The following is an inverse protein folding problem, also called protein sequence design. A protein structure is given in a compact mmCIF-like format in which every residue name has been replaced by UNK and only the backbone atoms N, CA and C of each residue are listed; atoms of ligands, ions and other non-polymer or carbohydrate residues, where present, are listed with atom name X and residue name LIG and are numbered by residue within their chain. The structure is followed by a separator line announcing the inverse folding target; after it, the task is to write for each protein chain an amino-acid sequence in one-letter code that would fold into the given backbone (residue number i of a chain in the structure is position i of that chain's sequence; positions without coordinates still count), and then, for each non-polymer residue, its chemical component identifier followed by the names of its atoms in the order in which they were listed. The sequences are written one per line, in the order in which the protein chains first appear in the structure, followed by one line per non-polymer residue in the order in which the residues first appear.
data_IF_375098418924
#
_entry.id   IF_375098418924
#
_cell.length_a   1.000
_cell.length_b   1.000
_cell.length_c   1.000
_cell.angle_alpha   90.00
_cell.angle_beta   90.00
_cell.angle_gamma   90.00
#
_symmetry.space_group_name_H-M   'P 1'
#
loop_
_entity.id
_entity.type
_entity.pdbx_description
1 polymer ?
#
# COMPACT_ATOMS: atom_id res chain seq x y z
N UNK A 1 -34.41 -17.50 -56.26
CA UNK A 1 -35.42 -18.25 -56.72
C UNK A 1 -35.89 -18.23 -55.42
N UNK A 2 -37.25 -17.85 -55.09
CA UNK A 2 -38.28 -18.05 -53.96
C UNK A 2 -39.05 -19.05 -53.74
N UNK A 3 -38.98 -19.45 -52.50
CA UNK A 3 -39.34 -20.50 -51.84
C UNK A 3 -40.88 -21.02 -52.65
N UNK A 4 -41.51 -20.04 -53.18
CA UNK A 4 -43.13 -20.49 -53.94
C UNK A 4 -42.53 -21.43 -54.62
N UNK A 5 -41.71 -20.70 -55.66
CA UNK A 5 -41.31 -21.43 -57.18
C UNK A 5 -40.79 -22.60 -57.14
N UNK A 6 -40.15 -22.94 -55.88
CA UNK A 6 -39.15 -24.04 -55.60
C UNK A 6 -40.31 -25.23 -55.27
N UNK A 7 -41.48 -25.17 -54.59
CA UNK A 7 -42.74 -25.62 -54.57
C UNK A 7 -43.44 -26.20 -55.86
N UNK A 8 -43.93 -25.09 -56.50
CA UNK A 8 -44.58 -25.65 -57.46
C UNK A 8 -43.87 -26.00 -58.90
N UNK A 9 -42.59 -25.97 -59.34
CA UNK A 9 -41.38 -26.60 -59.67
C UNK A 9 -42.19 -28.52 -59.46
N UNK A 10 -41.44 -28.33 -57.94
CA UNK A 10 -41.38 -29.95 -57.62
C UNK A 10 -43.14 -30.40 -57.81
N UNK A 11 -44.17 -29.92 -57.86
CA UNK A 11 -45.54 -30.16 -57.89
C UNK A 11 -45.35 -30.67 -59.67
N UNK A 12 -45.64 -29.78 -60.30
CA UNK A 12 -45.03 -29.85 -61.96
C UNK A 12 -44.46 -31.41 -62.49
N UNK A 13 -43.37 -31.21 -62.13
CA UNK A 13 -42.53 -32.61 -61.87
C UNK A 13 -43.01 -33.71 -61.60
N UNK A 14 -43.93 -34.09 -60.79
CA UNK A 14 -44.94 -35.33 -59.99
C UNK A 14 -45.81 -35.32 -60.88
N UNK A 15 -46.82 -34.45 -60.95
CA UNK A 15 -48.17 -34.30 -62.42
C UNK A 15 -47.25 -34.86 -63.35
N UNK A 16 -46.57 -34.38 -64.10
CA UNK A 16 -45.77 -34.80 -65.43
C UNK A 16 -45.39 -36.21 -65.02
N UNK A 17 -44.52 -36.84 -64.40
CA UNK A 17 -44.59 -38.16 -63.99
C UNK A 17 -45.80 -39.04 -64.38
N UNK A 18 -46.14 -38.93 -63.36
CA UNK A 18 -47.67 -39.45 -63.08
C UNK A 18 -48.89 -39.34 -64.87
N UNK A 19 -48.66 -38.78 -65.51
CA UNK A 19 -49.50 -38.80 -66.66
C UNK A 19 -48.24 -39.44 -67.72
N UNK A 20 -47.43 -39.13 -67.50
CA UNK A 20 -46.03 -40.03 -68.62
C UNK A 20 -46.35 -41.61 -68.10
N UNK A 21 -46.36 -41.80 -66.81
CA UNK A 21 -46.18 -43.68 -66.46
C UNK A 21 -47.83 -43.98 -66.80
N UNK A 22 -48.69 -43.18 -66.71
CA UNK A 22 -50.17 -43.71 -66.81
C UNK A 22 -50.15 -43.66 -68.66
N UNK A 23 -49.95 -43.11 -69.47
CA UNK A 23 -50.20 -42.92 -70.90
C UNK A 23 -49.11 -44.21 -71.16
N UNK A 24 -47.82 -44.75 -70.87
CA UNK A 24 -46.96 -46.19 -70.76
C UNK A 24 -48.30 -47.39 -70.56
N UNK A 25 -48.34 -47.32 -69.28
CA UNK A 25 -49.76 -48.35 -69.21
C UNK A 25 -50.80 -48.56 -70.03
N UNK A 26 -51.33 -47.94 -70.20
CA UNK A 26 -52.20 -47.30 -70.96
C UNK A 26 -52.15 -47.81 -72.86
N UNK A 27 -50.82 -47.71 -73.61
CA UNK A 27 -50.31 -47.84 -74.48
C UNK A 27 -49.44 -49.53 -74.51
N UNK A 28 -49.09 -50.09 -73.36
CA UNK A 28 -48.29 -51.23 -73.25
C UNK A 28 -49.31 -52.62 -72.73
N UNK A 29 -50.71 -52.31 -72.35
CA UNK A 29 -51.12 -52.98 -71.26
C UNK A 29 -51.40 -54.77 -72.41
N UNK A 30 -51.74 -54.34 -73.64
CA UNK A 30 -52.34 -55.15 -74.33
C UNK A 30 -51.16 -56.49 -74.79
N UNK A 31 -49.42 -56.02 -74.55
CA UNK A 31 -48.58 -56.78 -74.89
C UNK A 31 -48.41 -57.69 -73.44
N UNK A 32 -48.35 -58.70 -73.53
CA UNK A 32 -48.04 -59.66 -72.38
C UNK A 32 -46.74 -59.83 -72.08
N UNK A 33 -45.83 -59.37 -72.95
CA UNK A 33 -44.35 -60.06 -73.10
C UNK A 33 -43.83 -58.27 -72.32
N UNK A 34 -44.37 -57.24 -72.49
CA UNK A 34 -44.00 -55.77 -71.97
C UNK A 34 -44.66 -55.82 -69.97
N UNK A 35 -46.03 -56.62 -69.93
CA UNK A 35 -46.74 -57.03 -68.44
C UNK A 35 -45.57 -57.76 -67.85
N UNK A 36 -45.19 -58.80 -68.22
CA UNK A 36 -43.87 -59.85 -68.06
C UNK A 36 -42.78 -59.02 -66.82
N UNK A 37 -41.94 -58.46 -68.65
CA UNK A 37 -41.16 -57.16 -67.91
C UNK A 37 -41.51 -56.17 -66.63
N UNK A 38 -41.99 -55.65 -67.01
CA UNK A 38 -42.59 -54.29 -66.04
C UNK A 38 -42.99 -55.13 -64.66
N UNK A 39 -43.46 -56.33 -64.70
CA UNK A 39 -43.76 -57.27 -63.39
C UNK A 39 -42.80 -57.66 -62.37
N UNK A 40 -41.63 -58.53 -63.16
CA UNK A 40 -40.25 -58.56 -62.85
C UNK A 40 -39.24 -57.85 -62.41
N UNK A 41 -39.45 -56.06 -63.03
CA UNK A 41 -38.88 -55.25 -62.87
C UNK A 41 -39.54 -54.37 -61.66
N UNK A 42 -40.08 -54.68 -61.51
CA UNK A 42 -41.38 -54.08 -59.97
C UNK A 42 -41.03 -54.43 -58.92
N UNK A 43 -40.73 -56.04 -59.05
CA UNK A 43 -40.25 -56.82 -58.34
C UNK A 43 -38.94 -57.00 -57.37
N UNK A 44 -37.99 -56.71 -58.58
CA UNK A 44 -36.23 -56.73 -58.15
C UNK A 44 -36.74 -55.10 -57.48
N UNK A 45 -36.95 -54.26 -57.71
CA UNK A 45 -37.19 -52.45 -57.25
C UNK A 45 -37.82 -53.14 -55.69
N UNK A 46 -38.75 -53.84 -55.24
CA UNK A 46 -39.41 -53.67 -54.39
C UNK A 46 -37.76 -54.23 -53.16
N UNK A 47 -37.20 -55.20 -54.04
CA UNK A 47 -36.25 -55.97 -52.92
C UNK A 47 -35.27 -55.07 -52.62
N UNK A 48 -34.82 -54.26 -53.62
CA UNK A 48 -33.74 -52.99 -54.10
C UNK A 48 -34.22 -51.66 -52.71
N UNK A 49 -35.64 -51.63 -52.63
CA UNK A 49 -36.23 -50.11 -51.81
C UNK A 49 -35.61 -51.42 -50.26
N UNK A 50 -36.84 -52.38 -50.21
CA UNK A 50 -36.17 -53.16 -48.79
C UNK A 50 -35.04 -53.32 -48.38
N UNK A 51 -33.82 -53.08 -48.74
CA UNK A 51 -32.64 -53.35 -48.80
C UNK A 51 -31.98 -51.83 -48.10
N UNK A 52 -32.30 -50.58 -49.18
CA UNK A 52 -32.24 -49.33 -48.29
C UNK A 52 -32.70 -48.98 -47.51
N UNK A 53 -34.28 -49.27 -47.15
CA UNK A 53 -34.59 -48.95 -45.95
C UNK A 53 -34.18 -49.56 -44.59
N UNK A 54 -33.24 -51.40 -44.99
CA UNK A 54 -32.38 -51.51 -43.71
C UNK A 54 -31.47 -50.71 -43.69
N UNK A 55 -30.72 -50.40 -44.86
CA UNK A 55 -29.50 -49.41 -44.60
C UNK A 55 -29.82 -48.32 -43.58
N UNK A 56 -30.74 -47.92 -43.70
CA UNK A 56 -31.14 -46.21 -43.87
C UNK A 56 -31.68 -46.22 -42.34
N UNK A 57 -31.80 -47.29 -42.12
CA UNK A 57 -32.60 -47.90 -40.43
C UNK A 57 -31.10 -48.27 -39.60
N UNK A 58 -30.62 -48.71 -40.05
CA UNK A 58 -29.07 -49.14 -39.77
C UNK A 58 -28.49 -47.54 -39.45
N UNK A 59 -27.98 -47.04 -40.34
CA UNK A 59 -26.78 -45.84 -40.46
C UNK A 59 -27.85 -44.83 -39.83
N UNK A 60 -29.12 -44.43 -39.64
CA UNK A 60 -29.76 -43.69 -39.16
C UNK A 60 -29.55 -43.15 -37.65
N UNK A 61 -29.80 -45.04 -37.08
CA UNK A 61 -29.75 -45.39 -35.73
C UNK A 61 -28.39 -45.53 -35.14
N UNK A 62 -27.21 -45.84 -36.04
CA UNK A 62 -25.67 -45.31 -35.57
C UNK A 62 -25.49 -43.96 -35.59
N UNK A 63 -26.05 -42.99 -36.35
CA UNK A 63 -25.55 -41.62 -36.72
C UNK A 63 -26.41 -41.11 -35.87
N UNK A 64 -27.55 -41.22 -35.39
CA UNK A 64 -28.66 -40.56 -34.09
C UNK A 64 -28.16 -40.94 -33.09
N UNK A 65 -27.27 -42.04 -32.70
CA UNK A 65 -26.82 -42.49 -31.53
C UNK A 65 -25.50 -41.79 -31.32
N UNK A 66 -24.79 -41.77 -32.28
CA UNK A 66 -23.08 -41.20 -31.81
C UNK A 66 -23.56 -39.41 -31.75
N UNK A 67 -24.75 -38.65 -31.86
CA UNK A 67 -25.20 -37.37 -32.14
C UNK A 67 -25.88 -37.66 -30.66
N UNK A 68 -26.43 -38.34 -29.98
CA UNK A 68 -27.00 -37.88 -28.75
C UNK A 68 -25.81 -38.00 -27.68
N UNK A 69 -25.05 -39.35 -28.37
CA UNK A 69 -23.77 -39.36 -26.88
C UNK A 69 -23.24 -37.83 -27.65
N UNK A 70 -22.70 -37.46 -28.06
CA UNK A 70 -21.83 -35.87 -28.76
C UNK A 70 -22.91 -34.80 -27.73
N UNK A 71 -24.37 -34.46 -27.65
CA UNK A 71 -25.00 -33.62 -26.99
C UNK A 71 -25.06 -34.20 -25.94
N UNK A 72 -24.84 -35.55 -25.05
CA UNK A 72 -24.61 -35.63 -23.42
C UNK A 72 -23.51 -34.90 -23.21
N UNK A 73 -22.27 -35.26 -23.73
CA UNK A 73 -20.88 -34.77 -23.58
C UNK A 73 -20.83 -33.55 -23.86
N UNK A 74 -21.44 -32.95 -24.78
CA UNK A 74 -21.05 -31.27 -24.59
C UNK A 74 -22.25 -30.41 -23.61
N UNK A 75 -23.47 -31.41 -22.93
CA UNK A 75 -23.94 -31.18 -22.27
C UNK A 75 -23.24 -31.10 -20.53
N UNK A 76 -22.83 -32.17 -20.39
CA UNK A 76 -21.55 -32.59 -19.69
C UNK A 76 -20.62 -31.51 -18.99
N UNK A 77 -19.89 -31.20 -20.21
CA UNK A 77 -18.92 -30.05 -20.10
C UNK A 77 -19.76 -28.72 -20.29
N UNK A 78 -20.65 -28.37 -20.50
CA UNK A 78 -21.41 -27.13 -20.63
C UNK A 78 -21.48 -27.34 -18.70
N UNK A 79 -22.32 -28.14 -18.17
CA UNK A 79 -22.77 -28.11 -16.87
C UNK A 79 -21.29 -28.14 -15.61
N UNK A 80 -19.72 -28.80 -16.00
CA UNK A 80 -19.02 -28.74 -15.57
C UNK A 80 -18.46 -26.92 -15.45
N UNK A 81 -18.58 -26.47 -17.00
CA UNK A 81 -18.18 -24.91 -17.18
C UNK A 81 -19.01 -23.90 -16.22
N UNK A 82 -20.35 -24.34 -15.89
CA UNK A 82 -21.04 -23.26 -14.97
C UNK A 82 -20.90 -23.57 -13.92
N UNK A 83 -20.13 -24.89 -13.45
CA UNK A 83 -19.84 -25.62 -11.61
C UNK A 83 -18.75 -24.25 -11.57
N UNK A 84 -17.37 -24.20 -12.76
CA UNK A 84 -16.36 -24.03 -12.24
C UNK A 84 -16.52 -22.02 -12.73
N UNK A 85 -17.59 -21.73 -13.41
CA UNK A 85 -17.72 -20.33 -13.40
C UNK A 85 -18.12 -19.59 -12.08
N UNK A 86 -19.18 -20.73 -11.42
CA UNK A 86 -19.67 -20.53 -9.86
C UNK A 86 -18.50 -20.27 -9.18
N UNK A 87 -17.55 -21.41 -8.96
CA UNK A 87 -16.30 -21.27 -8.10
C UNK A 87 -15.25 -20.18 -8.06
N UNK A 88 -15.10 -19.55 -9.51
CA UNK A 88 -14.19 -18.46 -9.92
C UNK A 88 -15.16 -17.58 -9.42
N UNK A 89 -16.23 -17.03 -9.56
CA UNK A 89 -17.33 -16.31 -9.33
C UNK A 89 -17.25 -15.97 -7.60
N UNK A 90 -17.46 -17.07 -6.35
CA UNK A 90 -17.08 -16.62 -5.09
C UNK A 90 -15.70 -17.20 -4.65
N UNK A 91 -14.34 -17.42 -5.38
CA UNK A 91 -13.40 -17.09 -5.30
C UNK A 91 -13.11 -15.56 -5.01
N UNK A 92 -13.28 -15.14 -6.74
CA UNK A 92 -13.49 -13.65 -7.01
C UNK A 92 -13.84 -12.74 -6.02
N UNK A 93 -15.17 -12.92 -5.40
CA UNK A 93 -15.36 -12.13 -4.32
C UNK A 93 -14.93 -12.09 -2.94
N UNK A 94 -14.54 -13.51 -2.69
CA UNK A 94 -13.44 -13.64 -1.60
C UNK A 94 -12.11 -12.56 -1.85
N UNK A 95 -11.79 -13.18 -2.77
CA UNK A 95 -10.30 -12.48 -3.22
C UNK A 95 -10.62 -10.47 -3.14
N UNK A 96 -11.65 -10.27 -4.06
CA UNK A 96 -12.33 -8.83 -4.01
C UNK A 96 -12.30 -8.35 -2.71
N UNK A 97 -12.82 -9.19 -1.92
CA UNK A 97 -13.51 -8.43 -0.18
C UNK A 97 -11.93 -8.26 0.50
N UNK A 98 -11.43 -8.91 0.46
CA UNK A 98 -9.79 -9.28 1.19
C UNK A 98 -8.77 -8.01 0.66
N UNK A 99 -8.89 -7.77 -0.61
CA UNK A 99 -8.32 -6.31 -1.41
C UNK A 99 -8.93 -5.22 -0.77
N UNK A 100 -9.95 -5.03 -0.68
CA UNK A 100 -10.18 -4.27 -0.35
C UNK A 100 -10.31 -3.53 1.03
N UNK A 101 -10.03 -4.90 1.83
CA UNK A 101 -9.74 -4.64 3.51
C UNK A 101 -8.15 -4.47 3.37
N UNK A 102 -7.77 -5.38 2.84
CA UNK A 102 -6.00 -4.82 2.50
C UNK A 102 -5.84 -2.92 2.62
N UNK A 103 -6.63 -2.67 1.29
CA UNK A 103 -6.54 -1.17 1.04
C UNK A 103 -6.77 -0.29 2.01
N UNK A 104 -7.90 -0.54 2.65
CA UNK A 104 -8.84 0.40 3.93
C UNK A 104 -7.70 0.60 5.47
N UNK A 105 -6.63 -0.54 5.61
CA UNK A 105 -5.98 -1.17 6.51
C UNK A 105 -4.84 -0.06 6.07
N UNK A 106 -3.89 -0.02 4.79
CA UNK A 106 -3.49 0.74 4.28
C UNK A 106 -3.97 2.18 4.37
N UNK A 107 -4.90 2.68 4.27
CA UNK A 107 -5.71 3.88 4.13
C UNK A 107 -5.31 4.57 5.47
N UNK A 108 -5.57 3.57 6.61
CA UNK A 108 -5.49 3.74 8.16
C UNK A 108 -3.94 4.65 8.35
N UNK A 109 -3.03 3.12 7.81
CA UNK A 109 -1.80 3.32 8.16
C UNK A 109 -1.17 4.88 7.62
N UNK A 110 -1.24 5.21 6.62
CA UNK A 110 -1.08 6.14 5.72
C UNK A 110 -1.58 7.21 6.02
N UNK A 111 -3.09 7.51 6.90
CA UNK A 111 -3.47 8.41 7.97
C UNK A 111 -1.99 8.61 9.19
N UNK A 112 -2.36 7.57 9.56
CA UNK A 112 -1.21 7.57 10.67
C UNK A 112 0.18 8.56 10.50
N UNK A 113 0.65 8.01 9.93
CA UNK A 113 1.88 8.12 9.31
C UNK A 113 1.94 9.90 8.35
N UNK A 114 0.72 10.34 8.30
CA UNK A 114 0.57 11.83 7.75
C UNK A 114 0.52 12.84 9.18
N UNK A 115 0.29 11.77 10.54
CA UNK A 115 -0.47 12.39 11.71
C UNK A 115 0.98 12.65 12.15
N UNK A 116 1.87 11.46 12.19
CA UNK A 116 3.43 11.38 12.80
C UNK A 116 4.61 12.15 11.60
N UNK A 117 4.30 13.09 10.17
CA UNK A 117 4.98 13.79 9.77
C UNK A 117 4.65 14.97 10.26
N UNK A 118 3.21 15.60 10.52
CA UNK A 118 2.70 16.60 10.99
C UNK A 118 3.90 16.71 12.23
N UNK A 119 3.31 16.49 13.26
CA UNK A 119 4.46 16.46 14.70
C UNK A 119 5.52 16.52 14.30
N UNK A 120 6.68 15.68 13.78
CA UNK A 120 7.85 16.04 13.37
C UNK A 120 8.11 17.45 12.99
N UNK A 121 7.25 17.66 11.41
CA UNK A 121 7.31 19.20 10.99
C UNK A 121 7.43 19.89 11.92
N UNK A 122 6.69 20.03 13.13
CA UNK A 122 6.75 20.75 14.08
C UNK A 122 7.47 21.11 14.77
N UNK A 123 8.07 19.68 15.24
CA UNK A 123 9.37 19.70 16.06
C UNK A 123 10.64 20.33 15.08
N UNK A 124 10.51 20.14 13.89
CA UNK A 124 11.86 20.22 13.10
C UNK A 124 11.62 21.88 13.01
N UNK A 125 10.74 22.39 12.74
CA UNK A 125 10.54 24.20 12.75
C UNK A 125 10.99 24.28 14.02
N UNK A 126 10.77 23.97 15.39
CA UNK A 126 10.52 24.75 16.49
C UNK A 126 12.52 24.58 16.78
N UNK A 127 12.77 23.23 16.72
CA UNK A 127 14.28 23.18 16.31
C UNK A 127 15.01 23.89 15.44
N UNK A 128 14.62 24.13 14.46
CA UNK A 128 15.52 25.26 13.33
C UNK A 128 15.34 26.56 14.12
N UNK A 129 14.26 27.64 14.79
CA UNK A 129 14.36 28.91 15.28
C UNK A 129 15.90 27.94 16.19
N UNK A 130 15.56 27.46 17.49
CA UNK A 130 16.51 27.35 18.38
C UNK A 130 17.59 27.23 17.24
N UNK A 131 17.83 26.52 16.59
CA UNK A 131 19.57 26.39 16.17
C UNK A 131 19.93 27.73 15.49
N UNK A 132 18.69 28.41 15.41
CA UNK A 132 19.59 29.98 14.80
C UNK A 132 19.70 30.72 15.65
N UNK A 133 18.77 30.78 17.04
CA UNK A 133 18.97 31.48 17.80
C UNK A 133 20.50 31.75 18.64
N UNK A 134 20.55 29.94 18.47
CA UNK A 134 22.03 29.67 19.48
C UNK A 134 23.27 30.14 18.00
N UNK A 135 23.23 30.09 17.01
CA UNK A 135 24.06 30.29 16.00
C UNK A 135 24.12 32.27 16.10
N UNK A 136 23.62 32.92 16.06
CA UNK A 136 23.09 33.64 16.33
C UNK A 136 23.99 34.98 17.47
N UNK A 137 23.99 34.29 18.77
CA UNK A 137 24.35 34.53 19.92
C UNK A 137 25.96 33.67 19.84
N UNK A 138 26.07 32.98 19.43
CA UNK A 138 27.13 32.51 19.50
C UNK A 138 28.17 33.40 18.44
N UNK A 139 28.23 33.72 17.19
CA UNK A 139 28.56 35.28 16.50
C UNK A 139 28.77 36.42 17.16
N UNK A 140 27.52 36.75 18.16
CA UNK A 140 28.05 38.11 19.02
C UNK A 140 29.05 37.85 20.23
N UNK A 141 29.15 36.48 20.86
CA UNK A 141 30.22 36.21 21.60
C UNK A 141 31.66 36.22 21.08
N UNK A 142 31.70 35.26 20.17
CA UNK A 142 33.01 35.46 19.45
C UNK A 142 33.65 36.83 19.06
N UNK A 143 32.31 37.18 18.54
CA UNK A 143 33.05 39.25 18.31
C UNK A 143 33.47 39.77 19.17
N UNK A 144 33.28 39.71 20.34
CA UNK A 144 33.71 40.70 22.11
C UNK A 144 34.51 40.13 22.66
N UNK A 145 34.92 38.81 22.72
CA UNK A 145 36.30 38.10 23.14
C UNK A 145 37.34 38.53 22.88
N UNK A 146 37.32 39.36 20.81
CA UNK A 146 38.24 39.78 20.11
C UNK A 146 38.37 40.92 20.64
N UNK A 147 37.49 41.68 20.91
CA UNK A 147 37.44 43.14 21.24
C UNK A 147 37.82 43.54 22.91
N UNK A 148 37.99 42.58 24.03
CA UNK A 148 37.68 43.00 25.18
C UNK A 148 37.10 43.56 25.96
N UNK A 149 36.06 44.13 25.12
CA UNK A 149 34.51 44.37 25.64
C UNK A 149 33.97 43.91 26.84
N UNK A 150 33.61 44.24 27.81
CA UNK A 150 32.41 43.34 28.92
C UNK A 150 31.57 43.45 28.64
N UNK A 151 30.63 42.21 28.92
CA UNK A 151 29.22 41.95 28.81
C UNK A 151 28.23 42.96 29.36
N UNK A 152 27.24 43.85 29.05
CA UNK A 152 26.09 44.31 29.93
C UNK A 152 25.53 42.75 30.92
N UNK A 153 25.05 43.61 31.97
CA UNK A 153 23.64 43.05 32.51
C UNK A 153 22.61 42.16 31.64
N UNK A 154 22.18 42.98 31.16
CA UNK A 154 21.19 41.82 30.59
C UNK A 154 21.58 40.80 29.23
N UNK A 155 22.91 41.27 28.82
CA UNK A 155 23.43 40.20 27.91
C UNK A 155 23.85 38.95 28.54
N UNK A 156 24.21 39.05 29.75
CA UNK A 156 24.80 38.28 30.99
C UNK A 156 23.46 37.03 31.02
N UNK A 157 22.37 37.93 31.28
CA UNK A 157 20.70 37.22 31.84
C UNK A 157 20.66 36.55 30.09
N UNK A 158 20.85 37.24 28.66
CA UNK A 158 20.83 36.09 27.52
C UNK A 158 21.32 35.42 27.12
N UNK A 159 22.56 35.36 27.61
CA UNK A 159 23.95 34.53 27.63
C UNK A 159 22.96 33.13 28.90
N UNK A 160 22.50 33.31 29.92
CA UNK A 160 22.30 32.14 31.42
C UNK A 160 20.88 31.44 30.18
N UNK A 161 20.21 32.41 29.70
CA UNK A 161 19.12 31.89 29.38
C UNK A 161 19.23 31.06 27.89
N UNK A 162 20.23 31.52 27.02
CA UNK A 162 20.54 30.36 25.89
C UNK A 162 21.05 29.23 26.54
N UNK A 163 21.76 29.29 27.36
CA UNK A 163 22.53 27.99 27.93
C UNK A 163 21.06 27.22 28.26
N UNK A 164 20.10 27.59 29.22
CA UNK A 164 19.03 27.17 29.95
C UNK A 164 18.02 26.27 28.60
N UNK A 165 18.54 26.98 27.66
CA UNK A 165 17.62 26.31 26.48
C UNK A 165 18.41 25.22 25.94
N UNK A 166 19.65 24.79 25.71
CA UNK A 166 19.89 23.89 25.81
C UNK A 166 19.71 22.48 26.17
N UNK A 167 19.12 22.50 27.71
CA UNK A 167 18.59 21.69 28.12
C UNK A 167 17.20 21.37 27.48
N UNK A 168 17.00 19.89 26.75
CA UNK A 168 16.05 19.48 25.94
C UNK A 168 14.65 18.99 27.29
N UNK A 169 15.00 18.67 28.44
CA UNK A 169 13.92 18.33 29.42
C UNK A 169 13.93 19.38 30.51
N UNK A 170 12.83 19.30 31.23
CA UNK A 170 12.16 20.04 32.65
C UNK A 170 14.13 19.09 33.63
N UNK A 171 13.86 17.99 33.94
CA UNK A 171 15.04 17.36 34.56
C UNK A 171 16.84 17.79 34.90
N UNK A 172 16.74 17.90 32.90
CA UNK A 172 17.79 18.61 32.50
C UNK A 172 17.95 19.66 32.66
N UNK A 173 17.10 20.92 32.72
CA UNK A 173 17.05 22.51 33.31
C UNK A 173 17.30 22.17 34.44
N UNK A 174 16.91 21.57 35.31
CA UNK A 174 17.16 21.41 36.86
C UNK A 174 18.22 21.44 37.37
N UNK A 175 18.95 20.43 36.84
CA UNK A 175 19.89 20.01 36.78
C UNK A 175 21.45 21.00 36.22
N UNK A 176 20.62 21.62 34.89
CA UNK A 176 21.68 22.82 34.89
C UNK A 176 21.51 24.20 35.85
N UNK A 177 20.67 24.26 36.09
CA UNK A 177 20.07 25.37 37.09
C UNK A 177 21.02 25.82 38.54
N UNK A 178 21.05 24.29 39.02
CA UNK A 178 21.56 24.06 40.18
C UNK A 178 23.28 23.92 39.57
N UNK A 179 23.26 23.38 38.56
CA UNK A 179 25.27 23.31 38.44
C UNK A 179 25.52 24.80 38.37
N UNK A 180 24.93 25.99 37.60
CA UNK A 180 25.11 26.95 37.13
C UNK A 180 25.13 27.73 38.76
N UNK A 181 24.41 27.59 39.64
CA UNK A 181 24.46 28.14 40.82
C UNK A 181 25.81 27.51 42.26
N UNK A 182 25.84 26.51 41.96
CA UNK A 182 26.48 25.94 42.33
C UNK A 182 28.23 26.38 42.73
N UNK A 183 28.40 26.48 40.89
CA UNK A 183 29.56 27.34 40.82
C UNK A 183 29.34 28.81 41.38
N UNK A 184 28.58 29.42 41.11
CA UNK A 184 28.17 30.70 41.35
C UNK A 184 28.95 31.28 43.06
N UNK A 185 27.60 30.03 43.77
CA UNK A 185 28.08 29.98 45.01
C UNK A 185 30.00 29.48 45.81
N UNK A 186 30.09 28.62 44.86
CA UNK A 186 31.02 28.07 45.52
C UNK A 186 32.24 29.53 45.01
N UNK A 187 32.31 29.81 43.79
CA UNK A 187 33.38 31.31 43.49
C UNK A 187 32.74 32.47 45.08
N UNK A 188 32.20 32.69 45.23
CA UNK A 188 31.56 33.83 46.50
C UNK A 188 32.17 33.18 47.30
N UNK A 189 31.97 31.78 47.52
CA UNK A 189 32.71 31.74 49.09
C UNK A 189 33.73 31.32 48.83
N UNK A 190 34.59 30.57 47.95
CA UNK A 190 36.33 30.44 48.33
C UNK A 190 37.02 31.61 47.49
N UNK A 191 36.45 32.51 46.75
CA UNK A 191 37.10 34.01 45.93
C UNK A 191 37.06 33.21 44.63
N UNK A 192 38.43 34.37 43.98
CA UNK A 192 38.60 33.90 42.85
C UNK A 192 39.27 32.26 42.17
N UNK A 193 39.61 31.75 43.05
CA UNK A 193 39.26 30.33 43.04
C UNK A 193 38.28 29.19 41.77
N UNK A 194 39.40 28.64 40.80
CA UNK A 194 38.09 27.98 39.74
C UNK A 194 37.93 27.31 40.29
N UNK A 195 36.58 26.84 40.15
CA UNK A 195 35.85 25.69 40.33
C UNK A 195 36.33 24.69 39.72
N UNK A 196 37.26 23.20 39.78
CA UNK A 196 37.87 22.18 39.32
C UNK A 196 36.61 21.23 38.56
N UNK A 197 37.00 21.06 37.41
CA UNK A 197 36.11 19.42 37.24
C UNK A 197 36.04 17.89 37.59
N UNK A 198 36.53 18.37 38.57
CA UNK A 198 36.77 16.78 39.81
C UNK A 198 35.64 17.57 40.45
N UNK A 199 35.81 18.81 41.34
CA UNK A 199 34.50 19.10 42.35
C UNK A 199 33.45 19.62 41.84
N UNK A 200 33.02 19.42 40.26
CA UNK A 200 31.73 19.70 39.84
C UNK A 200 31.65 18.35 39.44
N UNK A 201 32.07 17.19 39.06
CA UNK A 201 31.83 15.78 38.52
C UNK A 201 31.06 15.19 40.33
N UNK A 202 31.66 15.48 41.26
CA UNK A 202 31.43 15.04 42.83
C UNK A 202 30.44 15.72 43.13
N UNK A 203 30.39 17.00 42.90
CA UNK A 203 28.49 17.83 43.42
C UNK A 203 27.56 16.97 42.08
N UNK A 204 27.90 17.04 40.73
CA UNK A 204 26.99 16.38 39.52
C UNK A 204 26.77 14.41 40.26
N UNK A 205 27.56 14.19 40.65
CA UNK A 205 27.27 12.43 41.28
C UNK A 205 26.29 13.01 42.82
N UNK A 206 26.09 13.93 43.50
CA UNK A 206 25.43 13.89 44.59
C UNK A 206 23.88 14.57 43.71
N UNK A 207 24.07 14.94 42.89
CA UNK A 207 22.92 15.71 43.03
C UNK A 207 22.35 14.67 41.83
N UNK A 208 22.16 13.70 41.16
CA UNK A 208 21.60 13.13 39.83
C UNK A 208 21.03 11.39 40.39
N UNK A 209 22.18 10.94 41.70
CA UNK A 209 21.74 9.67 42.15
C UNK A 209 21.71 8.85 40.91
N UNK A 210 22.33 8.53 40.07
CA UNK A 210 22.68 7.58 38.52
C UNK A 210 24.18 7.26 38.50
N UNK A 211 23.85 6.18 37.99
CA UNK A 211 25.26 5.78 37.26
C UNK A 211 25.74 6.33 36.37
N UNK A 212 27.43 6.67 36.46
CA UNK A 212 27.86 8.09 35.61
C UNK A 212 27.92 7.65 34.18
N UNK A 213 27.95 6.36 33.76
CA UNK A 213 28.07 6.18 32.10
C UNK A 213 27.35 6.96 31.15
N UNK A 214 26.07 6.85 31.25
CA UNK A 214 25.17 7.32 29.70
C UNK A 214 25.19 8.76 30.05
N UNK A 215 25.81 9.07 31.11
CA UNK A 215 25.38 10.92 31.45
C UNK A 215 26.84 11.60 31.64
N UNK A 216 28.19 11.17 30.81
CA UNK A 216 29.33 11.26 30.52
C UNK A 216 29.05 12.69 29.44
N UNK A 217 28.47 12.78 28.48
CA UNK A 217 28.38 13.41 27.47
C UNK A 217 27.35 14.96 28.07
N UNK A 218 26.27 14.63 29.02
CA UNK A 218 25.54 15.76 29.62
C UNK A 218 26.74 16.55 31.04
N UNK A 219 27.22 15.81 31.37
CA UNK A 219 28.09 16.06 32.44
C UNK A 219 29.15 17.12 31.59
N UNK A 220 29.54 17.11 30.60
CA UNK A 220 30.39 17.55 29.74
C UNK A 220 29.73 19.05 28.81
N UNK A 221 28.72 18.85 28.67
CA UNK A 221 28.04 20.02 27.85
C UNK A 221 27.55 20.95 29.16
N UNK A 222 27.33 20.53 30.37
CA UNK A 222 26.86 21.04 31.55
C UNK A 222 28.28 22.03 32.06
N UNK A 223 29.34 21.68 31.83
CA UNK A 223 30.50 21.69 31.86
C UNK A 223 31.23 23.09 31.02
N UNK A 224 30.92 22.83 30.31
CA UNK A 224 31.34 23.55 29.14
C UNK A 224 30.65 24.69 28.84
N UNK A 225 29.10 24.46 29.43
CA UNK A 225 28.54 25.88 29.31
C UNK A 225 28.96 26.82 30.75
N UNK A 226 29.42 26.05 31.90
CA UNK A 226 29.74 26.58 33.18
C UNK A 226 31.06 27.60 33.13
N UNK A 227 31.84 26.93 32.01
CA UNK A 227 32.74 27.56 31.83
C UNK A 227 32.82 28.69 31.30
N UNK A 228 32.23 28.64 30.07
CA UNK A 228 31.49 30.17 29.07
C UNK A 228 30.86 30.88 29.89
N UNK A 229 30.18 30.69 30.86
CA UNK A 229 30.08 31.99 31.89
C UNK A 229 31.26 32.51 32.62
N UNK A 230 32.10 31.43 33.14
CA UNK A 230 33.21 32.15 33.58
C UNK A 230 34.34 32.67 32.68
N UNK A 231 34.28 32.57 31.37
CA UNK A 231 35.10 33.45 30.43
C UNK A 231 34.59 34.54 30.08
N UNK A 232 32.99 34.52 29.83
CA UNK A 232 32.64 35.62 29.77
C UNK A 232 33.04 37.19 30.63
N UNK A 233 33.19 36.68 32.36
CA UNK A 233 33.43 37.32 33.11
C UNK A 233 32.43 37.95 34.23
N UNK A 234 30.72 37.04 33.64
CA UNK A 234 30.01 36.96 34.61
C UNK A 234 30.18 37.08 36.47
N UNK A 235 30.88 36.36 36.38
CA UNK A 235 31.39 36.44 37.92
C UNK A 235 32.11 37.12 38.26
N UNK A 236 32.81 38.37 37.61
CA UNK A 236 32.96 39.39 37.82
C UNK A 236 32.38 40.33 38.15
N UNK A 237 31.15 40.32 37.79
CA UNK A 237 29.78 41.79 37.95
C UNK A 237 28.68 40.98 39.07
N UNK A 238 29.05 41.67 40.09
CA UNK A 238 27.89 41.80 41.54
C UNK A 238 26.43 41.52 40.98
N UNK A 239 26.40 42.86 40.41
CA UNK A 239 25.50 43.16 39.77
C UNK A 239 24.75 42.37 38.79
N UNK A 240 25.45 41.29 37.82
CA UNK A 240 24.71 40.56 37.12
C UNK A 240 24.62 39.25 37.70
N UNK A 241 25.16 38.62 38.37
CA UNK A 241 25.13 37.51 39.64
C UNK A 241 24.42 37.88 39.92
N UNK A 242 23.72 38.89 40.93
CA UNK A 242 22.25 38.88 41.92
C UNK A 242 21.44 38.40 41.08
N UNK A 243 21.01 39.59 39.27
CA UNK A 243 20.12 38.80 38.65
C UNK A 243 20.19 38.10 38.03
N UNK A 244 21.39 36.86 37.62
CA UNK A 244 21.02 35.58 37.11
C UNK A 244 20.61 34.93 38.42
N UNK A 245 21.38 34.88 39.09
CA UNK A 245 20.45 34.35 40.71
C UNK A 245 18.69 33.92 40.89
N UNK A 246 18.34 35.20 40.57
CA UNK A 246 16.83 35.23 40.52
C UNK A 246 16.10 34.49 39.11
N UNK A 247 16.90 33.88 38.10
CA UNK A 247 15.93 33.15 36.86
C UNK A 247 16.97 32.19 36.76
N UNK A 248 17.78 31.62 37.97
CA UNK A 248 17.98 30.13 37.95
C UNK A 248 17.10 29.70 39.11
N UNK A 249 16.60 30.35 40.18
CA UNK A 249 15.67 30.23 41.18
C UNK A 249 13.79 29.66 40.84
#
# INVERSE_FOLDING_TARGET
MDEKSRLHIRYIVIIAIIITLGSLVLAGYDNQSFVGQFSFASTITSIVLSVVAIWMSISGERTTNEIKTKIIDATDRLDNAVINVQDINKTFDKSFKEKVESIQNIHTEFSNVVLELESVKSEVVSTKEYVQEAFDFNKITLSKQNTSEQYTDDEYIRLVKNIQLLANSQPALDVLNKSILYVIETREARGVGEVTLESFIDFYRKLINVDVLNDLFNVGIIWSAVKLLNITGLLESPTAVEKVKKILI
#
